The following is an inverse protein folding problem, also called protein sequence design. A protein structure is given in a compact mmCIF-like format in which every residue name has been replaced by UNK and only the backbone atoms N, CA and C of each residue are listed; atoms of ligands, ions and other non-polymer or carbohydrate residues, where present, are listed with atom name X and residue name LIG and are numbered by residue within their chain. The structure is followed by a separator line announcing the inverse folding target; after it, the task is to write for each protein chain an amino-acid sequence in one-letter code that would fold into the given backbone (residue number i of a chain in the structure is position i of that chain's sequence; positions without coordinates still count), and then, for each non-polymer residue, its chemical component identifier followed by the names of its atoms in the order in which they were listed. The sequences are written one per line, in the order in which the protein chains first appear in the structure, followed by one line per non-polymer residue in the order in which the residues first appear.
data_IF_926625985039
#
_entry.id   IF_926625985039
#
_cell.length_a   1.000
_cell.length_b   1.000
_cell.length_c   1.000
_cell.angle_alpha   90.00
_cell.angle_beta   90.00
_cell.angle_gamma   90.00
#
_symmetry.space_group_name_H-M   'P 1'
#
loop_
_entity.id
_entity.type
_entity.pdbx_description
1 polymer ?
#
# COMPACT_ATOMS: atom_id res chain seq x y z
N UNK A 1 2.06 8.12 -2.90
CA UNK A 1 2.98 7.18 -3.91
C UNK A 1 3.35 7.47 -5.01
N UNK A 2 4.39 6.80 -6.26
CA UNK A 2 5.23 7.16 -6.72
C UNK A 2 4.34 7.07 -8.28
N UNK A 3 3.56 5.93 -8.78
CA UNK A 3 2.87 5.63 -9.44
C UNK A 3 1.63 4.81 -9.66
N UNK A 4 1.03 4.76 -10.91
CA UNK A 4 -0.52 4.23 -10.78
C UNK A 4 0.09 2.76 -11.88
N UNK A 5 0.82 2.25 -10.82
CA UNK A 5 1.47 1.13 -11.52
C UNK A 5 1.79 0.08 -10.36
N UNK A 6 1.92 -1.60 -10.66
CA UNK A 6 2.45 -2.46 -9.60
C UNK A 6 3.63 -2.24 -8.89
N UNK A 7 4.45 -1.55 -9.91
CA UNK A 7 6.17 -1.51 -9.00
C UNK A 7 5.85 -0.07 -8.70
N UNK A 8 5.02 0.80 -8.76
CA UNK A 8 4.95 1.79 -7.96
C UNK A 8 4.71 1.78 -6.68
N UNK A 9 3.39 0.87 -6.44
CA UNK A 9 2.55 0.28 -5.49
C UNK A 9 3.51 -0.25 -4.63
N UNK A 10 4.26 -1.45 -5.00
CA UNK A 10 4.66 -2.04 -4.26
C UNK A 10 6.40 -1.33 -4.04
N UNK A 11 6.84 -0.65 -4.56
CA UNK A 11 7.87 0.11 -3.99
C UNK A 11 7.53 1.36 -2.93
N UNK A 12 6.73 1.71 -2.61
CA UNK A 12 5.50 2.91 -1.73
C UNK A 12 5.37 1.56 -0.64
N UNK A 13 4.74 0.86 -0.61
CA UNK A 13 5.02 -0.56 0.17
C UNK A 13 6.21 -0.78 0.62
N UNK A 14 7.33 -1.10 0.06
CA UNK A 14 8.35 -1.74 0.72
C UNK A 14 8.74 -0.01 1.33
N UNK A 15 8.49 0.94 1.27
CA UNK A 15 9.04 2.02 2.24
C UNK A 15 7.93 2.11 3.71
N UNK A 16 7.17 1.86 3.40
CA UNK A 16 6.11 1.59 4.54
C UNK A 16 6.66 0.44 5.46
N UNK A 17 6.85 -0.52 4.43
CA UNK A 17 7.19 -1.62 5.51
C UNK A 17 8.84 -0.97 6.71
N UNK A 18 9.58 -0.64 5.76
CA UNK A 18 10.77 -0.04 6.44
C UNK A 18 10.40 0.74 7.63
N UNK A 19 9.38 1.88 7.65
CA UNK A 19 8.80 3.11 7.94
C UNK A 19 8.45 2.33 9.24
N UNK A 20 7.56 1.42 9.09
CA UNK A 20 6.61 0.41 10.46
C UNK A 20 7.49 -0.04 11.19
N UNK A 21 8.80 -0.83 10.56
CA UNK A 21 10.12 -1.26 11.18
C UNK A 21 10.79 -0.84 12.05
N UNK A 22 10.74 0.69 12.10
CA UNK A 22 11.20 1.69 12.65
C UNK A 22 10.25 2.16 13.93
N UNK A 23 9.07 1.80 13.65
CA UNK A 23 8.24 1.98 15.11
C UNK A 23 7.48 3.23 14.56
N UNK A 24 7.47 3.97 13.22
CA UNK A 24 6.91 5.10 12.95
C UNK A 24 5.45 5.10 12.06
N UNK A 25 4.38 6.11 12.72
CA UNK A 25 2.96 6.09 11.72
C UNK A 25 3.49 6.06 10.32
N UNK A 26 2.45 5.58 9.66
CA UNK A 26 2.65 5.30 8.21
C UNK A 26 1.43 6.58 7.40
N UNK A 27 2.07 7.52 6.84
CA UNK A 27 0.81 8.48 6.23
C UNK A 27 1.21 7.65 4.87
N UNK A 28 -0.15 7.76 4.14
CA UNK A 28 -0.31 7.61 2.39
C UNK A 28 -1.04 8.13 1.83
N UNK A 29 -0.81 9.29 0.69
CA UNK A 29 -1.51 9.92 -0.24
C UNK A 29 -1.73 8.86 -1.27
N UNK A 30 -3.00 8.19 -1.76
CA UNK A 30 -3.27 7.36 -2.63
C UNK A 30 -3.89 7.94 -3.94
N UNK A 31 -4.21 9.21 -3.77
CA UNK A 31 -4.98 9.82 -5.06
C UNK A 31 -4.47 9.72 -6.17
N UNK A 32 -3.48 8.96 -6.01
CA UNK A 32 -2.70 8.97 -7.78
C UNK A 32 -3.38 7.46 -8.38
N UNK A 33 -3.66 6.90 -7.71
CA UNK A 33 -4.18 5.03 -8.23
C UNK A 33 -5.75 5.24 -8.60
N UNK A 34 -5.68 5.03 -9.59
CA UNK A 34 -6.81 4.84 -10.60
C UNK A 34 -8.42 3.74 -9.71
N UNK A 35 -9.68 4.58 -9.67
CA UNK A 35 -11.16 4.02 -9.31
C UNK A 35 -11.01 2.67 -9.76
N UNK A 36 -11.70 1.54 -8.94
CA UNK A 36 -12.30 0.61 -9.28
C UNK A 36 -13.09 0.21 -10.60
N UNK A 37 -12.87 -0.24 -11.54
CA UNK A 37 -13.55 -0.36 -12.78
C UNK A 37 -12.74 0.54 -13.68
N UNK A 38 -11.53 0.82 -13.33
CA UNK A 38 -10.87 1.86 -14.90
C UNK A 38 -9.86 1.15 -15.20
N UNK A 39 -10.14 1.29 -16.22
CA UNK A 39 -9.57 0.73 -18.13
C UNK A 39 -7.92 0.14 -17.41
N UNK A 40 -7.24 -0.63 -17.44
CA UNK A 40 -5.79 -0.93 -17.17
C UNK A 40 -5.16 -1.25 -18.53
N UNK A 41 -4.53 -0.24 -19.36
CA UNK A 41 -3.97 -0.84 -20.53
C UNK A 41 -2.85 -2.09 -20.47
N UNK A 42 -2.40 -1.93 -19.70
CA UNK A 42 -1.14 -2.71 -19.81
C UNK A 42 -1.40 -4.54 -19.20
N UNK A 43 -2.22 -4.81 -18.69
CA UNK A 43 -3.27 -6.26 -18.41
C UNK A 43 -4.71 -6.42 -19.89
N UNK A 44 -4.86 -5.32 -20.60
CA UNK A 44 -6.32 -5.02 -20.50
C UNK A 44 -7.46 -5.32 -19.80
N UNK A 45 -7.59 -4.82 -18.74
CA UNK A 45 -8.14 -5.54 -17.61
C UNK A 45 -8.93 -4.09 -16.92
N UNK A 46 -9.47 -4.69 -15.67
CA UNK A 46 -10.37 -3.37 -14.89
C UNK A 46 -9.44 -3.25 -13.66
N UNK A 47 -9.67 -1.79 -13.11
CA UNK A 47 -8.86 -1.98 -11.40
C UNK A 47 -9.46 -2.53 -10.47
N UNK A 48 -9.12 -3.49 -9.40
CA UNK A 48 -10.00 -3.39 -8.85
C UNK A 48 -10.03 -2.77 -7.88
N UNK A 49 -9.45 -1.80 -7.84
CA UNK A 49 -9.25 -0.62 -7.05
C UNK A 49 -8.65 -0.15 -5.99
N UNK A 50 -9.01 0.99 -4.68
CA UNK A 50 -8.06 0.83 -3.95
C UNK A 50 -7.75 0.49 -2.31
N UNK A 51 -9.57 -0.35 -2.61
CA UNK A 51 -9.68 -1.40 -1.21
C UNK A 51 -9.07 -2.47 -0.86
N UNK A 52 -8.86 -3.17 -2.22
CA UNK A 52 -7.69 -4.07 -2.05
C UNK A 52 -6.42 -3.93 -1.73
N UNK A 53 -6.49 -2.61 -2.39
CA UNK A 53 -4.40 -2.27 -2.03
C UNK A 53 -4.48 -1.85 -0.71
N UNK A 54 -5.56 -1.31 -0.03
CA UNK A 54 -4.99 -0.53 1.26
C UNK A 54 -5.22 -1.62 2.27
N UNK A 55 -5.98 -2.96 1.65
CA UNK A 55 -6.04 -4.16 2.65
C UNK A 55 -4.62 -4.82 2.63
N UNK A 56 -3.71 -5.12 1.70
CA UNK A 56 -2.22 -5.15 2.03
C UNK A 56 -1.30 -3.89 2.55
N UNK A 57 -1.57 -2.79 2.38
CA UNK A 57 -0.64 -2.23 3.29
C UNK A 57 -1.01 -2.28 4.55
N UNK A 58 -2.44 -2.72 5.13
CA UNK A 58 -2.87 -2.33 6.52
C UNK A 58 -2.08 -4.00 6.78
N UNK A 59 -2.20 -5.02 6.20
CA UNK A 59 -1.53 -6.36 6.96
C UNK A 59 -0.17 -6.34 6.90
N UNK A 60 0.80 -5.51 5.83
CA UNK A 60 1.94 -5.23 6.25
C UNK A 60 2.49 -4.31 6.96
N UNK A 61 1.88 -3.59 7.09
CA UNK A 61 1.90 -2.75 8.77
C UNK A 61 2.15 -4.05 9.70
N UNK A 62 1.06 -4.51 10.26
CA UNK A 62 1.03 -4.82 11.37
C UNK A 62 1.87 -6.74 11.50
N UNK A 63 2.21 -7.17 10.26
CA UNK A 63 3.03 -8.01 10.17
C UNK A 63 4.41 -7.23 10.50
N UNK A 64 5.15 -6.08 9.91
CA UNK A 64 6.18 -5.60 10.37
C UNK A 64 6.37 -5.44 12.16
N UNK A 65 5.37 -4.97 12.50
CA UNK A 65 5.26 -4.45 13.72
C UNK A 65 4.91 -5.40 14.97
N UNK A 66 5.14 -6.72 14.78
CA UNK A 66 5.83 -8.06 15.11
C UNK A 66 7.20 -8.10 16.12
N UNK A 67 7.42 -6.91 16.17
CA UNK A 67 9.24 -7.19 16.65
C UNK A 67 9.08 -5.99 18.02
N UNK A 68 7.83 -5.31 18.48
CA UNK A 68 8.14 -4.60 19.72
C UNK A 68 6.82 -3.63 20.02
N UNK A 69 6.54 -4.22 21.48
CA UNK A 69 5.98 -3.84 22.22
C UNK A 69 4.94 -2.76 22.16
N UNK A 70 4.48 -2.20 21.35
CA UNK A 70 3.57 -1.05 20.83
C UNK A 70 2.62 -1.53 19.48
N UNK A 71 1.46 -2.15 19.97
CA UNK A 71 0.30 -2.14 18.94
C UNK A 71 -0.41 -0.80 18.18
N UNK A 72 0.59 -0.32 17.46
CA UNK A 72 0.02 1.09 17.05
C UNK A 72 -1.76 0.86 16.50
N UNK A 73 -2.49 0.97 17.48
CA UNK A 73 -4.17 0.93 17.17
C UNK A 73 -4.79 1.83 16.29
#
# INVERSE_FOLDING_TARGET
MREDSIEGIYDTLTQCALVSKSAGGIGLAVSCIRATGSYIAGTNGRSNGLVPMLRVYNNTARYVDQGGNKVSV
#
